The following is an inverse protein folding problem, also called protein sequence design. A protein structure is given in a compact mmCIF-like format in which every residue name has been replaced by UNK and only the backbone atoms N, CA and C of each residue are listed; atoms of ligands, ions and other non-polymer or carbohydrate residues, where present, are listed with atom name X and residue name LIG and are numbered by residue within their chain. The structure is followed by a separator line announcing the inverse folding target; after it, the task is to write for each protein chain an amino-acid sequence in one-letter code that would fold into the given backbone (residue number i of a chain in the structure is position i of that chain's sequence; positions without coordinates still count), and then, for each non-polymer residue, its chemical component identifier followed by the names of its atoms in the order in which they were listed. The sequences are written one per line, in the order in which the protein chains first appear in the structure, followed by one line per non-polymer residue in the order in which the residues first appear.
data_IF_306947133526
#
_entry.id   IF_306947133526
#
_cell.length_a   1.000
_cell.length_b   1.000
_cell.length_c   1.000
_cell.angle_alpha   90.00
_cell.angle_beta   90.00
_cell.angle_gamma   90.00
#
_symmetry.space_group_name_H-M   'P 1'
#
loop_
_entity.id
_entity.type
_entity.pdbx_description
1 polymer ?
#
# COMPACT_ATOMS: atom_id res chain seq x y z
N UNK A 1 -9.42 18.24 -20.05
CA UNK A 1 -8.22 18.58 -20.34
C UNK A 1 -7.72 17.35 -19.57
N UNK A 2 -6.61 16.54 -20.65
CA UNK A 2 -5.26 15.87 -19.57
C UNK A 2 -5.17 16.05 -18.38
N UNK A 3 -4.90 16.91 -18.26
CA UNK A 3 -4.30 17.41 -16.49
C UNK A 3 -5.61 17.14 -15.65
N UNK A 4 -7.03 17.24 -16.03
CA UNK A 4 -8.18 16.67 -15.03
C UNK A 4 -8.06 15.73 -15.22
N UNK A 5 -8.23 14.80 -16.20
CA UNK A 5 -8.27 13.23 -16.20
C UNK A 5 -7.01 12.65 -15.41
N UNK A 6 -5.84 13.01 -15.35
CA UNK A 6 -4.43 12.53 -14.67
C UNK A 6 -5.04 13.43 -13.11
N UNK A 7 -5.63 14.07 -13.03
CA UNK A 7 -5.90 14.71 -11.68
C UNK A 7 -6.94 13.78 -10.65
N UNK A 8 -8.20 13.08 -11.43
CA UNK A 8 -9.09 12.56 -11.06
C UNK A 8 -8.86 11.33 -10.49
N UNK A 9 -7.63 10.56 -11.83
CA UNK A 9 -6.65 9.18 -11.67
C UNK A 9 -6.10 8.90 -9.98
N UNK A 10 -5.51 10.34 -9.89
CA UNK A 10 -4.38 10.48 -8.71
C UNK A 10 -5.74 10.56 -7.68
N UNK A 11 -6.36 11.07 -7.37
CA UNK A 11 -7.30 11.40 -6.52
C UNK A 11 -8.47 9.93 -6.01
N UNK A 12 -8.32 9.20 -7.29
CA UNK A 12 -8.78 8.19 -6.99
C UNK A 12 -7.80 7.04 -6.58
N UNK A 13 -7.10 6.74 -6.64
CA UNK A 13 -6.29 5.82 -6.87
C UNK A 13 -5.79 6.07 -4.82
N UNK A 14 -5.31 7.58 -4.36
CA UNK A 14 -5.03 8.22 -3.18
C UNK A 14 -6.31 7.11 -2.59
N UNK A 15 -7.32 7.88 -2.90
CA UNK A 15 -8.61 7.19 -2.00
C UNK A 15 -8.36 5.61 -1.96
N UNK A 16 -8.16 5.04 -2.93
CA UNK A 16 -8.72 3.95 -2.59
C UNK A 16 -7.52 3.11 -1.81
N UNK A 17 -6.20 3.37 -1.76
CA UNK A 17 -4.68 3.28 -0.81
C UNK A 17 -5.10 3.69 0.39
N UNK A 18 -5.80 4.92 0.56
CA UNK A 18 -6.23 4.98 2.01
C UNK A 18 -7.20 4.37 2.71
N UNK A 19 -8.26 4.39 1.81
CA UNK A 19 -9.43 3.21 1.86
C UNK A 19 -9.13 1.93 2.59
N UNK A 20 -8.10 1.27 1.72
CA UNK A 20 -7.65 -0.29 1.83
C UNK A 20 -7.00 -0.07 2.96
N UNK A 21 -5.66 0.63 2.84
CA UNK A 21 -4.96 0.81 4.88
C UNK A 21 -6.14 0.66 5.78
N UNK A 22 -6.92 1.67 6.09
CA UNK A 22 -7.74 1.86 7.21
C UNK A 22 -8.91 0.77 7.35
N UNK A 23 -9.42 0.07 6.08
CA UNK A 23 -10.35 -0.81 6.11
C UNK A 23 -10.23 -2.43 6.36
N UNK A 24 -9.23 -2.90 5.70
CA UNK A 24 -8.35 -4.20 5.53
C UNK A 24 -6.90 -4.29 6.26
N UNK A 25 -5.91 -3.38 6.18
CA UNK A 25 -5.02 -3.74 6.70
C UNK A 25 -4.83 -3.71 8.34
N UNK A 26 -5.38 -2.43 8.77
CA UNK A 26 -5.70 -2.48 10.20
C UNK A 26 -6.68 -3.21 10.66
N UNK A 27 -7.64 -3.57 10.38
CA UNK A 27 -8.71 -4.26 11.01
C UNK A 27 -7.53 -6.25 10.50
N UNK A 28 -6.97 -6.48 10.16
CA UNK A 28 -6.28 -7.71 10.26
C UNK A 28 -4.93 -7.47 10.92
N UNK A 29 -4.02 -6.27 11.18
CA UNK A 29 -3.31 -6.32 12.48
C UNK A 29 -3.81 -6.39 13.31
N UNK A 30 -5.08 -6.23 13.88
CA UNK A 30 -6.15 -6.13 15.30
C UNK A 30 -5.94 -7.76 15.06
N UNK A 31 -6.85 -8.38 14.20
CA UNK A 31 -7.01 -10.07 13.96
C UNK A 31 -5.93 -10.90 14.66
N UNK A 32 -4.73 -10.21 13.81
CA UNK A 32 -3.42 -10.99 14.09
C UNK A 32 -3.34 -10.87 15.21
N UNK A 33 -3.07 -9.75 15.89
CA UNK A 33 -2.82 -9.66 17.29
C UNK A 33 -4.35 -10.34 18.65
N UNK A 34 -5.25 -10.49 17.79
CA UNK A 34 -5.80 -11.59 18.69
C UNK A 34 -5.71 -12.61 18.66
N UNK A 35 -5.89 -13.11 17.61
CA UNK A 35 -5.18 -14.92 17.63
C UNK A 35 -4.14 -15.06 17.81
N UNK A 36 -3.14 -14.23 17.83
CA UNK A 36 -1.49 -14.54 18.39
C UNK A 36 -1.98 -14.77 19.94
N UNK A 37 -2.48 -13.41 20.73
CA UNK A 37 -3.09 -13.79 21.92
C UNK A 37 -3.73 -15.06 22.50
N UNK A 38 -4.71 -15.23 21.59
CA UNK A 38 -5.43 -16.45 21.82
C UNK A 38 -4.87 -17.51 21.88
N UNK A 39 -3.72 -18.12 20.59
CA UNK A 39 -2.63 -18.95 20.62
C UNK A 39 -2.00 -19.11 21.68
N UNK A 40 -1.29 -17.97 22.33
CA UNK A 40 -0.36 -18.15 23.28
C UNK A 40 -1.07 -18.52 24.72
N UNK A 41 -2.65 -18.59 24.78
CA UNK A 41 -3.41 -18.75 25.59
C UNK A 41 -4.08 -19.99 25.75
N UNK A 42 -3.63 -21.08 24.44
CA UNK A 42 -4.34 -22.21 24.20
C UNK A 42 -5.51 -22.60 23.71
N UNK A 43 -6.10 -21.29 23.29
CA UNK A 43 -7.62 -21.05 22.53
C UNK A 43 -7.60 -20.84 21.88
N UNK A 44 -6.82 -21.11 20.88
CA UNK A 44 -6.64 -21.43 19.09
C UNK A 44 -5.69 -22.02 19.40
N UNK A 45 -5.72 -22.72 17.64
CA UNK A 45 -4.46 -23.86 17.09
C UNK A 45 -3.66 -23.00 16.51
N UNK A 46 -2.27 -23.76 16.36
CA UNK A 46 -1.09 -23.34 15.53
C UNK A 46 -1.94 -23.25 14.20
N UNK A 47 -2.98 -23.79 13.42
CA UNK A 47 -3.23 -23.68 12.38
C UNK A 47 -4.22 -22.36 12.31
N UNK A 48 -4.73 -21.71 13.25
CA UNK A 48 -5.35 -20.72 12.74
C UNK A 48 -4.53 -19.12 13.19
N UNK A 49 -3.42 -19.73 13.93
CA UNK A 49 -2.48 -18.33 13.98
C UNK A 49 -1.74 -18.39 12.38
N UNK A 50 -1.04 -19.34 12.08
CA UNK A 50 -0.73 -19.26 10.37
C UNK A 50 -2.01 -18.59 9.71
N UNK A 51 -2.72 -18.80 9.30
CA UNK A 51 -3.58 -18.45 8.97
C UNK A 51 -4.06 -17.05 8.87
N UNK A 52 -3.99 -16.12 10.30
CA UNK A 52 -4.06 -14.75 10.52
C UNK A 52 -2.71 -14.31 9.96
N UNK A 53 -1.68 -14.84 10.00
CA UNK A 53 -0.39 -14.63 9.56
C UNK A 53 -0.66 -14.02 8.35
N UNK A 54 -0.52 -15.70 7.50
CA UNK A 54 -0.95 -15.02 5.57
C UNK A 54 -1.95 -14.37 5.58
N UNK A 55 -3.20 -14.08 5.95
CA UNK A 55 -4.08 -13.14 5.51
C UNK A 55 -3.62 -11.70 6.02
N UNK A 56 -2.67 -11.69 7.07
CA UNK A 56 -2.25 -10.16 7.07
C UNK A 56 -0.88 -9.65 6.14
N UNK A 57 -0.35 -10.74 5.74
CA UNK A 57 0.96 -10.56 5.28
C UNK A 57 0.11 -10.29 3.49
N UNK A 58 -1.03 -11.28 3.41
CA UNK A 58 -1.40 -11.02 1.80
C UNK A 58 -2.29 -9.61 1.66
N UNK A 59 -2.77 -8.93 2.82
CA UNK A 59 -3.11 -7.61 2.63
C UNK A 59 -1.79 -6.63 2.52
N UNK A 60 -1.30 -7.09 3.46
CA UNK A 60 -0.07 -6.06 3.60
C UNK A 60 0.73 -5.57 1.46
N UNK A 61 0.58 -7.11 0.96
CA UNK A 61 1.25 -7.53 -0.37
C UNK A 61 0.40 -6.59 -1.22
N UNK A 62 -1.21 -6.80 -1.12
CA UNK A 62 -2.09 -6.19 -1.85
C UNK A 62 -1.91 -4.53 -1.41
N UNK A 63 -1.89 -3.91 -0.78
CA UNK A 63 -1.49 -2.62 -0.23
C UNK A 63 -0.84 -2.06 -0.79
N UNK A 64 0.72 -2.68 -0.66
CA UNK A 64 1.36 -2.09 -1.28
C UNK A 64 1.45 -2.02 -3.03
N UNK A 65 0.69 -2.84 -3.49
CA UNK A 65 0.34 -3.02 -5.36
C UNK A 65 -0.54 -1.88 -4.86
N UNK A 66 -1.57 -1.59 -4.26
CA UNK A 66 -2.29 -0.22 -4.32
C UNK A 66 -1.45 1.00 -4.64
N UNK A 67 -0.56 1.02 -3.28
CA UNK A 67 0.56 2.38 -2.96
C UNK A 67 1.14 2.48 -4.65
N UNK A 68 1.58 1.55 -4.95
CA UNK A 68 2.62 1.18 -6.92
C UNK A 68 1.39 2.25 -7.37
N UNK A 69 0.27 1.40 -7.77
CA UNK A 69 -0.57 2.05 -8.59
C UNK A 69 -1.19 3.38 -8.36
N UNK A 70 -0.79 4.14 -7.00
CA UNK A 70 -1.19 5.60 -6.46
C UNK A 70 -0.40 6.30 -7.14
N UNK A 71 1.06 5.56 -6.71
CA UNK A 71 2.43 6.34 -7.22
C UNK A 71 2.11 6.37 -8.81
N UNK A 72 2.15 5.96 -9.14
CA UNK A 72 2.03 5.63 -10.75
C UNK A 72 1.05 6.90 -11.44
N UNK A 73 -0.48 7.05 -10.81
CA UNK A 73 -1.06 7.87 -11.09
C UNK A 73 -0.41 9.79 -10.68
N UNK A 74 0.31 9.68 -9.34
CA UNK A 74 1.05 10.69 -9.13
C UNK A 74 2.12 11.00 -10.66
N UNK A 75 2.84 10.35 -10.83
CA UNK A 75 3.82 10.58 -11.91
C UNK A 75 2.86 10.72 -13.43
N UNK A 76 1.79 10.32 -13.49
CA UNK A 76 1.17 10.48 -14.77
C UNK A 76 0.65 12.27 -14.80
N UNK A 77 0.15 12.30 -13.35
CA UNK A 77 -0.45 14.07 -13.20
C UNK A 77 0.46 15.12 -13.42
N UNK A 78 1.75 14.37 -12.75
CA UNK A 78 3.29 15.36 -12.63
C UNK A 78 3.72 15.69 -14.56
N UNK A 79 3.82 14.68 -15.11
CA UNK A 79 4.19 14.25 -16.71
C UNK A 79 2.74 15.48 -17.55
N UNK A 80 1.31 15.59 -16.94
CA UNK A 80 0.41 16.42 -17.37
C UNK A 80 0.22 17.47 -17.18
N UNK A 81 1.12 17.96 -15.68
CA UNK A 81 0.92 19.13 -15.07
C UNK A 81 2.40 20.02 -16.49
N UNK A 82 3.35 19.40 -16.61
CA UNK A 82 4.29 19.68 -17.20
C UNK A 82 5.84 19.46 -16.40
N UNK A 83 5.80 19.04 -15.39
CA UNK A 83 6.70 18.70 -14.13
C UNK A 83 7.47 17.61 -14.50
N UNK A 84 8.32 17.25 -15.19
CA UNK A 84 9.12 16.04 -15.54
C UNK A 84 10.03 15.80 -13.80
N UNK A 85 10.03 14.74 -13.48
CA UNK A 85 10.72 14.73 -12.10
C UNK A 85 11.93 14.48 -12.87
N UNK A 86 12.97 15.57 -12.53
CA UNK A 86 14.20 15.21 -12.93
C UNK A 86 14.39 13.77 -11.90
N UNK A 87 15.50 13.05 -12.82
CA UNK A 87 15.73 12.20 -11.97
C UNK A 87 17.08 12.65 -10.98
N UNK A 88 17.21 12.29 -9.73
CA UNK A 88 18.46 12.89 -9.26
C UNK A 88 19.79 12.90 -9.77
N UNK A 89 20.74 13.79 -10.25
CA UNK A 89 21.26 13.51 -10.87
C UNK A 89 23.00 12.74 -10.15
N UNK A 90 22.66 12.03 -11.19
CA UNK A 90 23.87 10.59 -10.38
C UNK A 90 25.09 11.28 -10.52
N UNK A 91 25.48 11.63 -9.01
CA UNK A 91 27.23 12.50 -9.06
C UNK A 91 27.72 11.55 -9.87
N UNK A 92 28.49 12.52 -10.77
CA UNK A 92 29.57 12.14 -11.66
C UNK A 92 30.44 11.09 -10.85
N UNK A 93 30.86 9.25 -10.78
CA UNK A 93 31.93 8.99 -10.34
C UNK A 93 32.99 9.48 -10.95
N UNK A 94 33.74 10.73 -10.04
CA UNK A 94 35.01 11.17 -10.07
C UNK A 94 36.57 9.87 -9.71
N UNK A 95 36.78 9.37 -10.83
CA UNK A 95 38.04 8.37 -10.85
C UNK A 95 39.29 9.66 -10.34
#
# INVERSE_FOLDING_TARGET
SRLRAAWTAYEGEHRRVHDFREKSVRVLDRVLQTVSASYAEGQHSLLELLDGYRLHREAHLAYLRQAEAARMAFVDLEQASGHLIHEPATPARTR
#
